data_IF_103695615306
#
_entry.id   IF_103695615306
#
_cell.length_a   1.000
_cell.length_b   1.000
_cell.length_c   1.000
_cell.angle_alpha   90.00
_cell.angle_beta   90.00
_cell.angle_gamma   90.00
#
_symmetry.space_group_name_H-M   'P 1'
#
loop_
_entity.id
_entity.type
_entity.pdbx_description
1 polymer ?
#
# COMPACT_ATOMS: atom_id res chain seq x y z
N UNK A 1 71.35 -28.05 -24.25
CA UNK A 1 70.08 -28.71 -23.24
C UNK A 1 68.71 -26.97 -23.31
N UNK A 2 67.94 -27.43 -23.91
CA UNK A 2 66.94 -26.15 -24.49
C UNK A 2 65.98 -26.34 -23.48
N UNK A 3 65.31 -25.40 -22.55
CA UNK A 3 64.42 -25.66 -21.51
C UNK A 3 63.28 -24.46 -22.95
N UNK A 4 62.39 -25.47 -23.52
CA UNK A 4 60.59 -25.20 -23.37
C UNK A 4 60.02 -25.01 -22.64
N UNK A 5 59.51 -23.21 -22.30
CA UNK A 5 58.45 -23.20 -21.47
C UNK A 5 57.25 -23.27 -22.28
N UNK A 6 56.31 -24.17 -22.11
CA UNK A 6 54.72 -24.07 -22.78
C UNK A 6 54.21 -23.17 -21.93
N UNK A 7 53.35 -21.92 -22.21
CA UNK A 7 52.26 -21.55 -21.58
C UNK A 7 51.43 -22.31 -21.56
N UNK A 8 50.89 -22.62 -20.19
CA UNK A 8 49.64 -23.06 -19.44
C UNK A 8 48.45 -21.84 -20.23
N UNK A 9 47.73 -21.88 -21.22
CA UNK A 9 46.55 -21.14 -21.32
C UNK A 9 45.58 -21.46 -20.64
N UNK A 10 45.00 -20.77 -19.31
CA UNK A 10 44.24 -21.19 -18.67
C UNK A 10 43.42 -19.90 -19.36
N UNK A 11 42.24 -21.17 -20.26
CA UNK A 11 41.69 -20.74 -20.82
C UNK A 11 40.44 -20.49 -19.62
N UNK A 12 39.97 -19.12 -19.23
CA UNK A 12 38.67 -19.27 -18.18
C UNK A 12 37.57 -18.74 -19.11
N UNK A 13 36.62 -20.63 -19.02
CA UNK A 13 35.68 -20.64 -19.49
C UNK A 13 34.38 -19.66 -18.59
N UNK A 14 34.34 -18.59 -19.23
CA UNK A 14 32.76 -18.02 -19.05
C UNK A 14 31.78 -19.26 -18.49
N UNK A 15 31.44 -19.10 -17.31
CA UNK A 15 30.06 -20.27 -16.99
C UNK A 15 28.94 -19.48 -17.53
N UNK A 16 28.39 -19.49 -19.16
CA UNK A 16 27.53 -19.34 -19.70
C UNK A 16 26.80 -20.25 -19.71
N UNK A 17 27.49 -22.14 -19.89
CA UNK A 17 26.68 -23.16 -20.62
C UNK A 17 26.25 -24.01 -19.12
N UNK A 18 25.62 -23.70 -18.47
CA UNK A 18 25.00 -24.75 -17.22
C UNK A 18 23.25 -24.58 -18.11
N UNK A 19 23.09 -26.15 -17.60
CA UNK A 19 21.94 -26.34 -18.48
C UNK A 19 20.61 -25.30 -17.92
N UNK A 20 19.71 -25.09 -19.28
CA UNK A 20 18.59 -24.07 -18.90
C UNK A 20 17.62 -24.45 -17.37
N UNK A 21 17.53 -23.77 -16.52
CA UNK A 21 16.40 -23.67 -15.35
C UNK A 21 15.21 -23.32 -15.23
N UNK A 22 14.89 -22.71 -16.83
CA UNK A 22 13.25 -21.92 -16.79
C UNK A 22 12.05 -23.05 -16.48
N UNK A 23 12.79 -24.35 -16.98
CA UNK A 23 11.57 -25.00 -16.85
C UNK A 23 11.30 -25.52 -15.90
N UNK A 24 12.41 -25.71 -14.78
CA UNK A 24 12.51 -25.89 -13.11
C UNK A 24 12.14 -25.00 -12.66
N UNK A 25 12.27 -23.74 -12.91
CA UNK A 25 11.95 -22.63 -12.23
C UNK A 25 10.56 -22.16 -12.50
N UNK A 26 9.71 -22.38 -13.69
CA UNK A 26 8.62 -22.02 -14.02
C UNK A 26 7.64 -23.21 -13.22
N UNK A 27 8.18 -24.09 -13.18
CA UNK A 27 7.08 -25.35 -12.48
C UNK A 27 7.13 -25.41 -11.09
N UNK A 28 7.81 -24.79 -10.34
CA UNK A 28 8.22 -24.70 -8.72
C UNK A 28 7.50 -23.12 -8.71
N UNK A 29 7.57 -22.24 -9.28
CA UNK A 29 6.94 -20.87 -9.09
C UNK A 29 5.58 -21.00 -9.63
N UNK A 30 4.67 -22.06 -9.90
CA UNK A 30 3.58 -22.43 -10.11
C UNK A 30 2.81 -22.91 -9.08
N UNK A 31 3.86 -23.99 -8.40
CA UNK A 31 3.61 -24.71 -7.43
C UNK A 31 3.69 -23.82 -6.20
N UNK A 32 4.32 -22.97 -5.98
CA UNK A 32 4.62 -21.91 -4.70
C UNK A 32 2.98 -20.83 -5.00
N UNK A 33 3.22 -20.53 -6.12
CA UNK A 33 1.29 -19.52 -6.55
C UNK A 33 0.78 -20.01 -6.59
N UNK A 34 0.50 -21.36 -7.12
CA UNK A 34 -0.99 -22.05 -6.29
C UNK A 34 -1.31 -22.29 -4.81
N UNK A 35 -0.31 -22.60 -4.35
CA UNK A 35 -0.38 -23.25 -2.80
C UNK A 35 -0.39 -22.29 -1.69
N UNK A 36 -0.19 -21.04 -2.22
CA UNK A 36 -0.38 -19.49 -1.09
C UNK A 36 -1.75 -19.45 -0.73
N UNK A 37 -1.78 -19.54 0.28
CA UNK A 37 -2.85 -19.13 1.44
C UNK A 37 -3.36 -18.42 0.92
N UNK A 38 -4.44 -17.69 1.01
CA UNK A 38 -5.19 -16.66 1.01
C UNK A 38 -4.44 -15.36 2.82
N UNK A 39 -3.85 -14.82 2.10
CA UNK A 39 -3.01 -14.02 2.90
C UNK A 39 -2.87 -12.19 2.53
N UNK A 40 -2.40 -11.92 3.86
CA UNK A 40 -2.71 -10.21 3.96
C UNK A 40 -1.44 -9.47 4.83
N UNK A 41 -0.65 -8.34 4.20
CA UNK A 41 0.14 -8.09 4.63
C UNK A 41 0.18 -5.97 5.36
N UNK A 42 0.61 -5.35 5.73
CA UNK A 42 0.86 -4.30 5.61
C UNK A 42 1.49 -3.71 4.82
N UNK A 43 1.19 -3.36 4.09
CA UNK A 43 2.16 -2.42 2.76
C UNK A 43 2.10 -0.90 3.29
N UNK A 44 3.59 -0.54 3.52
CA UNK A 44 3.82 0.85 3.52
C UNK A 44 4.42 1.78 2.14
N UNK A 45 4.05 2.43 1.62
CA UNK A 45 4.42 3.26 0.61
C UNK A 45 5.02 4.85 0.90
N UNK A 46 6.29 4.69 0.24
CA UNK A 46 7.02 5.96 0.73
C UNK A 46 7.01 6.95 -0.54
N UNK A 47 6.31 7.89 -0.85
CA UNK A 47 5.92 8.50 -2.25
C UNK A 47 7.26 9.55 -2.08
N UNK A 48 8.28 9.95 -3.18
CA UNK A 48 8.54 11.13 -3.52
C UNK A 48 8.19 11.35 -4.92
N UNK A 49 8.76 12.58 -4.91
CA UNK A 49 8.46 13.50 -6.42
C UNK A 49 9.83 14.13 -6.49
N UNK A 50 10.53 13.90 -8.03
CA UNK A 50 11.04 15.02 -8.71
C UNK A 50 11.07 15.67 -9.57
N UNK A 51 10.83 17.34 -9.49
CA UNK A 51 10.56 18.17 -10.70
C UNK A 51 12.01 17.87 -11.25
N UNK A 52 12.10 18.43 -12.48
CA UNK A 52 13.06 18.52 -12.90
C UNK A 52 14.00 20.49 -12.35
N UNK A 53 15.34 19.22 -12.71
CA UNK A 53 16.13 20.39 -11.67
C UNK A 53 16.30 20.76 -10.68
N UNK A 54 15.63 19.57 -9.52
CA UNK A 54 15.04 19.70 -8.09
C UNK A 54 15.88 18.36 -7.46
N UNK A 55 16.04 18.63 -6.52
CA UNK A 55 16.13 17.20 -5.64
C UNK A 55 14.65 16.87 -5.42
N UNK A 56 14.97 14.95 -5.24
CA UNK A 56 13.79 14.47 -5.24
C UNK A 56 13.34 14.71 -3.50
N UNK A 57 12.28 15.20 -3.00
CA UNK A 57 11.87 14.92 -1.87
C UNK A 57 10.74 13.96 -1.83
N UNK A 58 10.43 13.36 -0.49
CA UNK A 58 9.51 12.69 0.47
C UNK A 58 8.07 13.62 -0.12
N UNK A 59 7.02 13.23 -0.32
CA UNK A 59 5.40 13.93 -0.23
C UNK A 59 5.06 13.17 1.03
N UNK A 60 4.73 12.07 1.22
CA UNK A 60 4.10 11.59 2.15
C UNK A 60 4.70 10.32 2.29
N UNK A 61 4.06 9.12 3.61
CA UNK A 61 3.74 7.65 3.31
C UNK A 61 2.59 7.77 3.62
N UNK A 62 1.33 6.19 2.64
CA UNK A 62 0.52 5.61 3.07
C UNK A 62 0.89 4.43 3.74
N UNK A 63 0.34 4.08 3.99
CA UNK A 63 -0.33 2.47 4.81
C UNK A 63 -2.01 2.33 4.54
N UNK A 64 -1.78 0.75 4.00
CA UNK A 64 -2.42 0.08 3.55
C UNK A 64 -2.41 -1.60 3.76
N UNK A 65 -3.32 -2.37 4.52
CA UNK A 65 -3.20 -3.57 4.43
C UNK A 65 -3.89 -4.10 2.67
N UNK A 66 -2.75 -4.94 1.95
CA UNK A 66 -3.22 -5.55 0.75
C UNK A 66 -3.16 -7.30 1.03
N UNK A 67 -4.17 -7.81 0.15
CA UNK A 67 -4.82 -9.24 0.55
C UNK A 67 -4.78 -9.57 -0.79
N UNK A 68 -4.33 -11.23 -0.83
CA UNK A 68 -4.44 -11.55 -2.00
C UNK A 68 -5.39 -12.66 -1.93
N UNK A 69 -6.75 -12.65 -2.15
CA UNK A 69 -7.70 -13.27 -2.81
C UNK A 69 -8.14 -14.27 -3.55
N UNK A 70 -8.51 -14.95 -4.00
CA UNK A 70 -8.54 -15.67 -5.17
C UNK A 70 -7.85 -14.73 -6.49
N UNK A 71 -6.92 -15.02 -6.19
CA UNK A 71 -5.62 -14.07 -7.23
C UNK A 71 -5.89 -12.93 -7.89
N UNK A 72 -6.45 -12.25 -7.11
CA UNK A 72 -6.98 -10.53 -7.11
C UNK A 72 -6.39 -9.94 -5.60
N UNK A 73 -5.67 -9.14 -6.11
CA UNK A 73 -5.50 -8.38 -5.12
C UNK A 73 -6.20 -7.11 -4.35
N UNK A 74 -6.78 -6.96 -3.10
CA UNK A 74 -7.82 -6.52 -2.50
C UNK A 74 -6.93 -5.47 -1.56
N UNK A 75 -7.78 -4.02 -0.94
CA UNK A 75 -6.93 -3.21 -0.60
C UNK A 75 -7.97 -3.20 0.91
N UNK A 76 -7.48 -2.54 2.27
CA UNK A 76 -7.92 -1.99 2.69
C UNK A 76 -7.29 -1.03 3.90
N UNK A 77 -7.53 -0.17 4.53
CA UNK A 77 -6.93 0.49 5.32
C UNK A 77 -6.49 -0.34 6.53
N UNK A 78 -5.81 -0.21 7.18
CA UNK A 78 -4.98 -0.86 8.74
C UNK A 78 -6.08 -1.16 9.80
N UNK A 79 -6.39 -2.16 9.90
CA UNK A 79 -7.40 -2.72 10.94
C UNK A 79 -8.50 -2.55 10.60
N UNK A 80 -9.48 -1.95 9.38
CA UNK A 80 -10.28 -1.75 8.86
C UNK A 80 -10.96 -3.49 8.83
N UNK A 81 -12.43 -4.11 9.84
CA UNK A 81 -13.05 -5.10 10.09
C UNK A 81 -13.40 -5.74 8.60
N UNK A 82 -13.88 -4.95 7.77
CA UNK A 82 -14.10 -5.28 6.22
C UNK A 82 -12.95 -4.95 5.23
N UNK A 83 -12.87 -5.82 4.60
CA UNK A 83 -12.32 -5.64 3.22
C UNK A 83 -13.29 -5.14 2.47
N UNK A 84 -14.10 -3.91 2.44
CA UNK A 84 -15.09 -3.72 1.47
C UNK A 84 -13.92 -3.96 0.05
N UNK A 85 -14.80 -4.22 -1.18
CA UNK A 85 -14.37 -4.64 -2.18
C UNK A 85 -14.22 -2.77 -3.15
N UNK A 86 -13.96 -1.77 -2.30
CA UNK A 86 -13.24 -0.58 -2.66
C UNK A 86 -12.03 -0.92 -3.66
N UNK A 87 -12.53 0.30 -4.68
CA UNK A 87 -11.37 0.24 -5.83
C UNK A 87 -10.13 0.76 -5.09
N UNK A 88 -8.77 0.90 -5.27
CA UNK A 88 -7.76 1.21 -4.84
C UNK A 88 -7.87 3.05 -4.90
N UNK A 89 -8.81 3.49 -5.63
CA UNK A 89 -8.81 4.60 -6.03
C UNK A 89 -9.94 5.35 -5.16
N UNK A 90 -10.50 4.50 -4.44
CA UNK A 90 -12.11 5.19 -3.36
C UNK A 90 -11.39 5.44 -2.19
N UNK A 91 -9.96 4.60 -2.16
CA UNK A 91 -9.32 5.04 -0.55
C UNK A 91 -7.82 5.74 -0.60
N UNK A 92 -7.28 5.82 -1.78
CA UNK A 92 -6.03 6.59 -2.49
C UNK A 92 -6.18 7.60 -3.80
N UNK A 93 -6.96 8.99 -3.10
CA UNK A 93 -7.16 9.60 -3.89
C UNK A 93 -6.42 10.48 -4.59
N UNK A 94 -5.15 10.93 -4.28
CA UNK A 94 -4.44 11.64 -4.89
C UNK A 94 -2.77 10.96 -4.61
N UNK A 95 -2.16 11.48 -5.36
CA UNK A 95 -0.46 10.62 -5.70
C UNK A 95 -0.59 9.70 -6.78
N UNK A 96 0.69 9.24 -6.89
CA UNK A 96 1.12 8.01 -7.65
C UNK A 96 0.75 6.84 -6.63
N UNK A 97 -0.09 5.98 -7.48
CA UNK A 97 -0.45 4.16 -6.84
C UNK A 97 -0.70 3.42 -7.58
N UNK A 98 -0.65 2.20 -7.15
CA UNK A 98 -0.89 0.59 -8.15
C UNK A 98 -1.68 0.05 -7.84
N UNK A 99 -1.83 -1.30 -8.24
CA UNK A 99 -1.82 -2.37 -7.55
C UNK A 99 -0.66 -3.89 -8.48
N UNK A 100 -0.79 -4.83 -7.98
CA UNK A 100 0.34 -5.51 -9.37
C UNK A 100 1.61 -5.77 -8.20
N UNK A 101 1.86 -5.13 -7.97
CA UNK A 101 3.95 -5.02 -6.81
C UNK A 101 3.71 -6.08 -5.85
N UNK A 102 2.27 -6.46 -5.31
CA UNK A 102 1.82 -8.10 -4.64
C UNK A 102 1.91 -9.05 -5.17
N UNK A 103 1.46 -9.35 -6.36
CA UNK A 103 1.45 -10.84 -6.84
C UNK A 103 0.91 -10.73 -8.33
N UNK A 104 0.81 -10.03 -8.56
CA UNK A 104 0.09 -9.66 -10.41
C UNK A 104 1.06 -10.35 -10.74
N UNK A 105 2.53 -9.85 -11.40
CA UNK A 105 3.54 -10.08 -12.11
C UNK A 105 4.14 -11.25 -12.22
N UNK A 106 4.43 -11.42 -10.64
CA UNK A 106 4.60 -13.23 -10.49
C UNK A 106 3.34 -13.73 -10.88
N UNK A 107 2.53 -13.61 -11.21
CA UNK A 107 0.97 -14.63 -11.65
C UNK A 107 0.82 -14.40 -13.03
N UNK A 108 0.99 -12.87 -13.56
CA UNK A 108 1.28 -13.24 -15.02
C UNK A 108 2.21 -13.97 -15.93
N UNK A 109 3.55 -13.71 -14.97
CA UNK A 109 4.83 -14.61 -15.83
C UNK A 109 4.65 -16.07 -15.61
N UNK A 110 4.24 -16.29 -14.38
CA UNK A 110 4.53 -17.86 -13.98
C UNK A 110 2.82 -19.06 -14.24
N UNK A 111 1.77 -18.27 -13.96
CA UNK A 111 0.39 -18.81 -13.79
C UNK A 111 -0.15 -18.56 -15.22
N UNK A 112 0.26 -17.61 -16.07
CA UNK A 112 -0.61 -17.53 -17.71
C UNK A 112 0.84 -18.20 -18.37
N UNK A 113 0.61 -18.32 -20.28
CA UNK A 113 1.09 -18.45 -21.40
C UNK A 113 1.70 -17.41 -21.92
N UNK A 114 1.50 -16.03 -21.37
CA UNK A 114 1.40 -14.70 -22.22
C UNK A 114 2.83 -14.55 -22.23
N UNK A 115 3.66 -14.70 -21.54
CA UNK A 115 5.26 -14.16 -21.36
C UNK A 115 6.01 -15.11 -22.25
N UNK A 116 6.75 -14.28 -23.23
CA UNK A 116 7.90 -14.80 -23.97
C UNK A 116 9.54 -15.01 -22.97
N UNK A 117 9.95 -15.73 -22.93
CA UNK A 117 11.29 -15.85 -22.27
C UNK A 117 12.49 -16.00 -22.98
N UNK A 118 13.31 -15.51 -22.88
CA UNK A 118 14.72 -15.77 -23.14
C UNK A 118 16.06 -15.82 -22.19
N UNK A 119 16.78 -16.77 -21.82
CA UNK A 119 17.96 -17.26 -21.06
C UNK A 119 18.93 -16.35 -21.40
N UNK A 120 19.30 -15.55 -20.17
CA UNK A 120 20.61 -14.95 -20.20
C UNK A 120 21.65 -15.18 -19.53
N UNK A 121 21.78 -16.38 -19.16
CA UNK A 121 22.79 -17.09 -18.25
C UNK A 121 22.91 -16.59 -16.78
N UNK A 122 24.04 -16.53 -16.67
CA UNK A 122 24.59 -16.30 -14.76
C UNK A 122 24.72 -15.04 -14.71
N UNK A 123 24.08 -14.65 -14.04
CA UNK A 123 24.61 -13.21 -13.62
C UNK A 123 25.00 -13.03 -11.92
N UNK A 124 24.80 -12.15 -11.42
CA UNK A 124 24.93 -11.48 -10.07
C UNK A 124 23.51 -10.72 -9.78
N UNK A 125 23.11 -10.68 -8.83
CA UNK A 125 21.83 -9.55 -8.23
C UNK A 125 22.50 -9.11 -6.70
N UNK A 126 22.60 -7.82 -6.46
CA UNK A 126 23.08 -7.79 -5.02
C UNK A 126 24.39 -8.17 -4.23
N UNK A 127 25.00 -8.86 -5.62
CA UNK A 127 26.50 -9.46 -5.24
C UNK A 127 26.71 -11.19 -5.04
N UNK A 128 24.94 -11.64 -5.16
CA UNK A 128 24.71 -12.83 -5.01
C UNK A 128 24.65 -13.32 -6.16
N UNK A 129 25.42 -15.05 -6.33
CA UNK A 129 24.50 -15.77 -7.56
C UNK A 129 23.57 -15.71 -8.24
N UNK A 130 23.05 -15.66 -9.54
CA UNK A 130 21.32 -15.59 -9.98
C UNK A 130 21.83 -15.98 -11.52
N UNK A 131 20.79 -16.43 -12.03
CA UNK A 131 20.19 -16.50 -13.22
C UNK A 131 19.33 -15.77 -13.85
N UNK A 132 19.28 -14.82 -14.80
CA UNK A 132 18.94 -14.11 -15.54
C UNK A 132 18.06 -14.54 -16.87
N UNK A 133 16.59 -14.12 -16.80
CA UNK A 133 15.62 -14.32 -17.65
C UNK A 133 15.24 -12.87 -18.38
N UNK A 134 15.55 -12.77 -19.50
CA UNK A 134 14.08 -11.58 -20.18
C UNK A 134 13.33 -11.94 -20.46
N UNK A 135 12.20 -11.02 -20.61
CA UNK A 135 11.01 -11.65 -20.89
C UNK A 135 10.08 -10.38 -21.52
N UNK A 136 8.91 -10.88 -22.62
CA UNK A 136 8.54 -9.67 -22.94
C UNK A 136 6.77 -10.29 -22.90
N UNK A 137 5.57 -9.41 -22.83
CA UNK A 137 4.28 -9.54 -22.81
C UNK A 137 3.69 -8.64 -23.54
N UNK A 138 2.88 -8.61 -24.70
CA UNK A 138 2.32 -8.22 -25.72
C UNK A 138 1.27 -7.16 -25.30
N UNK A 139 1.15 -6.11 -25.28
CA UNK A 139 -0.12 -4.84 -25.05
C UNK A 139 -1.34 -5.90 -25.09
N UNK A 140 -1.42 -6.58 -26.05
CA UNK A 140 -3.07 -7.38 -26.15
C UNK A 140 -3.26 -8.18 -24.95
N UNK A 141 -2.90 -8.61 -24.34
CA UNK A 141 -2.24 -9.92 -23.67
C UNK A 141 -1.71 -9.47 -21.82
N UNK A 142 -1.03 -8.59 -21.91
CA UNK A 142 -0.86 -7.84 -20.65
C UNK A 142 -2.02 -7.85 -19.65
N UNK A 143 -2.94 -7.22 -19.56
CA UNK A 143 -3.70 -6.44 -18.89
C UNK A 143 -3.08 -5.46 -18.28
N UNK A 144 -1.89 -4.81 -18.65
CA UNK A 144 -1.76 -3.94 -17.69
C UNK A 144 -2.26 -2.15 -18.21
N UNK A 145 -2.63 -1.55 -16.98
CA UNK A 145 -3.26 -0.23 -17.39
C UNK A 145 -2.54 0.08 -16.75
N UNK A 146 -1.92 1.79 -17.54
CA UNK A 146 -1.33 2.93 -16.81
C UNK A 146 -2.28 4.16 -17.00
N UNK A 147 -3.01 4.60 -16.11
CA UNK A 147 -3.39 5.35 -15.84
C UNK A 147 -2.56 6.98 -15.40
N UNK A 148 -3.22 8.10 -16.28
CA UNK A 148 -2.43 9.51 -15.81
C UNK A 148 -4.02 10.02 -15.79
N UNK A 149 -4.16 11.11 -14.35
CA UNK A 149 -5.72 11.53 -14.15
C UNK A 149 -6.23 10.96 -14.80
N UNK A 150 -7.52 11.26 -15.40
CA UNK A 150 -8.66 10.78 -15.98
C UNK A 150 -8.01 9.93 -17.31
N UNK A 151 -7.17 10.00 -17.68
CA UNK A 151 -6.57 9.21 -19.19
C UNK A 151 -5.95 7.54 -18.76
N UNK A 152 -6.09 6.94 -19.32
CA UNK A 152 -5.89 5.20 -18.89
C UNK A 152 -5.74 4.93 -20.29
N UNK A 153 -4.15 3.79 -20.29
CA UNK A 153 -4.23 3.16 -21.36
C UNK A 153 -3.88 1.50 -21.54
N UNK A 154 -4.12 0.36 -21.57
CA UNK A 154 -3.53 -0.86 -21.79
C UNK A 154 -2.19 -0.73 -22.63
N UNK A 155 -1.11 -1.59 -22.00
CA UNK A 155 0.37 -1.29 -22.72
C UNK A 155 1.01 -2.41 -22.50
N UNK A 156 1.95 -2.58 -23.48
CA UNK A 156 2.72 -3.69 -23.31
C UNK A 156 3.44 -3.99 -22.31
N UNK A 157 4.64 -4.81 -21.14
CA UNK A 157 5.51 -4.64 -20.95
C UNK A 157 6.56 -5.74 -21.43
N UNK A 158 7.93 -5.85 -21.00
CA UNK A 158 8.91 -6.41 -21.06
C UNK A 158 10.02 -6.20 -19.52
N UNK A 159 10.75 -7.03 -19.73
CA UNK A 159 11.89 -6.91 -18.51
C UNK A 159 12.43 -7.75 -18.26
N UNK A 160 12.98 -8.47 -17.13
CA UNK A 160 13.80 -9.26 -16.67
C UNK A 160 13.33 -9.65 -14.98
N UNK A 161 13.93 -11.32 -14.85
CA UNK A 161 13.54 -11.58 -13.40
C UNK A 161 15.05 -12.76 -13.29
N UNK A 162 15.04 -12.43 -11.94
CA UNK A 162 16.60 -13.22 -11.60
C UNK A 162 16.18 -14.21 -10.43
N UNK A 163 16.40 -15.25 -10.68
CA UNK A 163 16.47 -16.86 -9.82
C UNK A 163 17.48 -17.28 -8.79
N UNK A 164 17.70 -17.82 -8.05
CA UNK A 164 19.17 -18.83 -7.40
C UNK A 164 18.87 -19.69 -8.29
N UNK A 165 20.08 -19.82 -8.77
CA UNK A 165 20.30 -21.45 -9.20
C UNK A 165 20.45 -22.19 -8.52
N UNK A 166 20.38 -22.31 -7.51
CA UNK A 166 20.24 -23.37 -6.32
C UNK A 166 19.07 -23.64 -5.71
N UNK A 167 18.34 -22.80 -5.15
CA UNK A 167 16.99 -22.52 -4.96
C UNK A 167 16.33 -22.91 -5.89
N UNK A 168 16.44 -21.99 -7.04
CA UNK A 168 15.15 -21.95 -7.83
C UNK A 168 13.92 -20.63 -7.55
N UNK A 169 14.49 -20.37 -6.25
CA UNK A 169 13.48 -19.04 -5.73
C UNK A 169 13.90 -17.87 -6.77
N UNK A 170 12.88 -16.54 -7.36
CA UNK A 170 12.98 -15.88 -7.69
C UNK A 170 13.39 -14.98 -6.52
N UNK A 171 14.27 -14.31 -7.19
CA UNK A 171 14.72 -12.85 -6.00
C UNK A 171 14.49 -11.50 -6.55
N UNK A 172 13.91 -11.38 -7.94
CA UNK A 172 13.81 -10.24 -8.47
C UNK A 172 12.88 -10.39 -9.68
N UNK A 173 12.19 -9.47 -9.79
CA UNK A 173 11.33 -9.01 -10.67
C UNK A 173 11.41 -7.50 -11.87
N UNK A 174 11.61 -7.49 -12.72
CA UNK A 174 12.15 -5.89 -13.36
C UNK A 174 10.98 -5.66 -14.34
N UNK A 175 10.19 -4.73 -14.64
CA UNK A 175 9.13 -4.46 -14.91
C UNK A 175 9.53 -2.94 -16.28
N UNK A 176 9.61 -3.12 -16.88
CA UNK A 176 9.39 -1.36 -17.90
C UNK A 176 7.89 -1.61 -18.90
N UNK A 177 7.12 -0.74 -18.56
CA UNK A 177 6.39 -0.62 -19.95
C UNK A 177 6.62 -0.18 -21.12
N UNK A 178 5.56 -0.76 -22.03
CA UNK A 178 5.98 -0.11 -23.72
C UNK A 178 5.14 0.16 -24.50
N UNK A 179 5.30 0.88 -25.22
CA UNK A 179 3.76 0.95 -25.98
C UNK A 179 2.87 1.99 -25.52
N UNK A 180 3.70 3.06 -24.82
CA UNK A 180 2.84 3.70 -24.13
C UNK A 180 2.35 4.95 -24.72
N UNK A 181 0.73 5.21 -25.13
CA UNK A 181 0.25 5.94 -25.66
C UNK A 181 0.74 7.67 -25.44
N UNK A 182 1.56 8.93 -26.56
CA UNK A 182 1.86 9.50 -26.34
C UNK A 182 0.46 10.61 -25.33
N UNK A 183 -0.88 10.24 -25.66
CA UNK A 183 -1.53 11.23 -24.94
C UNK A 183 -1.68 10.76 -23.36
N UNK A 184 -1.24 9.71 -23.00
CA UNK A 184 -0.80 9.67 -21.36
C UNK A 184 -0.33 10.74 -21.13
N UNK A 185 0.85 11.17 -21.65
CA UNK A 185 1.76 11.49 -21.20
C UNK A 185 3.07 11.64 -20.24
N UNK A 186 3.01 9.97 -20.04
CA UNK A 186 3.88 9.73 -19.82
C UNK A 186 5.03 9.27 -20.23
N UNK A 187 6.67 9.16 -20.10
CA UNK A 187 7.68 8.87 -20.93
C UNK A 187 8.01 7.37 -20.70
N UNK A 188 7.98 6.98 -19.09
CA UNK A 188 8.21 6.32 -18.89
C UNK A 188 7.68 5.83 -17.40
N UNK A 189 7.45 4.11 -17.31
CA UNK A 189 7.18 3.54 -16.07
C UNK A 189 7.77 2.17 -16.03
N UNK A 190 8.36 2.55 -15.11
CA UNK A 190 9.28 1.21 -14.41
C UNK A 190 9.18 0.44 -12.88
N UNK A 191 8.68 -0.87 -12.62
CA UNK A 191 8.61 -1.34 -11.32
C UNK A 191 10.11 -2.54 -11.62
N UNK A 192 10.13 -2.46 -9.95
CA UNK A 192 10.95 -3.81 -9.49
C UNK A 192 10.22 -3.99 -8.00
N UNK A 193 10.33 -5.55 -8.40
CA UNK A 193 9.60 -6.04 -7.05
C UNK A 193 10.87 -7.05 -6.73
N UNK A 194 11.62 -6.76 -5.43
CA UNK A 194 11.97 -8.17 -4.43
C UNK A 194 11.13 -8.98 -3.97
N UNK A 195 11.62 -10.61 -3.62
CA UNK A 195 10.93 -11.32 -3.27
C UNK A 195 11.83 -11.92 -2.26
N UNK A 196 11.09 -12.63 -1.21
CA UNK A 196 11.82 -13.41 -0.37
C UNK A 196 10.82 -13.93 0.28
N UNK A 197 11.40 -15.53 1.52
CA UNK A 197 11.09 -16.25 2.06
C UNK A 197 10.19 -15.55 3.39
N UNK A 198 9.10 -15.80 3.51
CA UNK A 198 8.13 -14.65 4.75
C UNK A 198 7.49 -16.09 5.27
N UNK A 199 7.54 -15.85 6.81
CA UNK A 199 6.81 -17.35 7.34
C UNK A 199 4.96 -16.40 7.67
N UNK A 200 3.77 -17.46 7.12
CA UNK A 200 2.87 -17.15 7.79
C UNK A 200 2.21 -18.47 8.14
N UNK A 201 1.94 -18.45 9.87
CA UNK A 201 1.86 -19.51 10.63
C UNK A 201 3.28 -19.84 10.50
N UNK A 202 3.08 -21.61 10.34
CA UNK A 202 4.52 -22.16 10.37
C UNK A 202 4.74 -22.92 8.92
N UNK A 203 4.72 -22.05 8.16
CA UNK A 203 5.19 -22.27 6.66
C UNK A 203 5.65 -21.14 6.15
N UNK A 204 6.84 -21.58 5.57
CA UNK A 204 7.30 -20.15 4.79
C UNK A 204 7.28 -20.09 3.35
N UNK A 205 6.58 -19.10 2.76
CA UNK A 205 6.34 -18.79 1.72
C UNK A 205 7.36 -17.71 0.70
N UNK A 206 7.74 -17.69 -0.43
CA UNK A 206 8.05 -16.90 -1.82
C UNK A 206 7.19 -15.36 -1.95
N UNK A 207 7.04 -14.51 -1.14
CA UNK A 207 6.29 -13.41 -1.20
C UNK A 207 7.28 -11.97 -1.72
N UNK A 208 6.35 -10.77 -2.03
CA UNK A 208 7.29 -9.91 -2.78
C UNK A 208 7.49 -9.51 -0.81
N UNK A 209 8.47 -8.67 -1.17
CA UNK A 209 9.22 -7.86 0.14
C UNK A 209 9.19 -6.37 0.26
N UNK A 210 9.74 -6.09 -1.30
CA UNK A 210 9.87 -4.67 -1.25
C UNK A 210 9.72 -4.55 -2.83
N UNK A 211 9.13 -3.21 -3.39
CA UNK A 211 8.93 -2.88 -4.50
C UNK A 211 9.48 -1.56 -5.02
N UNK A 212 9.90 -1.34 -5.56
CA UNK A 212 10.08 0.36 -6.34
C UNK A 212 9.66 0.51 -7.60
N UNK A 213 8.13 2.06 -7.59
CA UNK A 213 7.94 2.00 -8.78
C UNK A 213 8.51 3.40 -9.52
N UNK A 214 8.71 3.75 -10.70
CA UNK A 214 8.46 4.87 -11.41
C UNK A 214 8.12 5.30 -12.28
N UNK A 215 7.52 6.72 -12.17
CA UNK A 215 6.47 7.18 -13.86
C UNK A 215 7.64 8.24 -13.77
N UNK A 216 7.61 8.78 -14.83
CA UNK A 216 8.81 9.54 -15.47
C UNK A 216 7.38 11.09 -16.56
N UNK A 217 6.94 11.46 -16.31
CA UNK A 217 6.26 12.67 -17.07
C UNK A 217 7.39 13.96 -17.30
N UNK A 218 7.11 14.69 -18.12
CA UNK A 218 7.94 15.70 -18.91
C UNK A 218 8.74 16.44 -18.04
N UNK A 219 7.69 16.90 -16.91
CA UNK A 219 8.75 18.21 -16.10
C UNK A 219 8.76 17.35 -14.59
N UNK A 220 8.17 15.98 -14.69
CA UNK A 220 8.25 15.61 -12.59
C UNK A 220 8.64 14.19 -13.13
N UNK A 221 9.24 13.43 -11.89
CA UNK A 221 9.46 11.91 -12.30
C UNK A 221 9.18 11.89 -10.00
N UNK A 222 7.74 10.74 -10.48
CA UNK A 222 7.52 10.35 -9.10
C UNK A 222 7.73 8.83 -8.53
N UNK A 223 8.40 8.25 -7.65
CA UNK A 223 8.68 7.53 -7.14
C UNK A 223 7.99 6.95 -5.99
N UNK A 224 7.49 5.54 -5.78
CA UNK A 224 6.95 4.29 -4.65
C UNK A 224 8.12 4.04 -4.52
N UNK A 225 8.00 3.78 -3.25
CA UNK A 225 9.50 2.98 -2.01
C UNK A 225 7.82 2.12 -1.38
N UNK A 226 7.34 0.38 -1.83
CA UNK A 226 6.60 -0.19 -1.23
C UNK A 226 7.93 -1.18 -0.46
N UNK A 227 6.94 -1.49 0.51
CA UNK A 227 7.41 -2.42 1.66
C UNK A 227 6.36 -3.39 1.95
N UNK A 228 6.14 -4.96 2.25
CA UNK A 228 5.71 -5.43 2.72
C UNK A 228 5.76 -5.91 4.38
N UNK A 229 4.84 -5.97 5.17
CA UNK A 229 5.34 -6.48 6.24
C UNK A 229 4.08 -6.83 6.96
N UNK A 230 4.30 -7.65 8.13
CA UNK A 230 3.13 -8.05 9.15
C UNK A 230 1.89 -9.01 8.33
N UNK A 231 2.70 -9.82 7.44
CA UNK A 231 2.69 -10.83 6.82
C UNK A 231 1.69 -12.10 7.74
N UNK A 232 0.52 -12.46 7.52
CA UNK A 232 -0.74 -13.39 8.32
C UNK A 232 -1.66 -13.68 7.14
N UNK A 233 -2.25 -15.09 7.93
CA UNK A 233 -3.08 -15.57 7.22
C UNK A 233 -4.51 -14.68 6.97
N UNK A 234 -5.07 -14.66 6.08
CA UNK A 234 -6.39 -13.94 5.59
C UNK A 234 -7.19 -14.61 6.91
N UNK A 235 -7.32 -14.25 7.93
CA UNK A 235 -9.10 -14.51 8.36
C UNK A 235 -10.06 -13.86 8.12
N UNK A 236 -10.65 -13.58 7.18
CA UNK A 236 -11.53 -13.00 6.95
C UNK A 236 -12.61 -13.14 8.01
N UNK A 237 -13.19 -12.40 8.90
CA UNK A 237 -14.08 -12.70 8.97
C UNK A 237 -15.30 -11.38 8.72
N UNK A 238 -15.92 -12.28 7.88
CA UNK A 238 -16.92 -12.24 6.65
C UNK A 238 -16.71 -13.00 5.43
N UNK A 239 -17.00 -14.11 5.24
CA UNK A 239 -17.74 -15.22 4.42
C UNK A 239 -18.66 -14.45 4.12
N UNK A 240 -18.92 -13.45 2.92
CA UNK A 240 -19.76 -13.39 1.63
C UNK A 240 -21.01 -14.69 2.26
N UNK A 241 -21.86 -14.33 2.83
CA UNK A 241 -23.35 -15.34 3.12
C UNK A 241 -24.21 -15.07 1.83
N UNK A 242 -24.19 -15.04 0.74
CA UNK A 242 -25.46 -15.15 -0.38
C UNK A 242 -26.03 -16.64 0.06
N UNK A 243 -27.26 -16.32 0.74
CA UNK A 243 -28.38 -16.94 1.05
C UNK A 243 -28.03 -18.58 1.91
N UNK A 244 -28.53 -18.72 3.12
CA UNK A 244 -30.15 -19.37 3.71
C UNK A 244 -29.84 -19.04 4.75
N UNK A 245 -31.07 -19.15 5.59
CA UNK A 245 -31.15 -18.82 7.29
C UNK A 245 -31.28 -20.29 7.76
N UNK A 246 -30.09 -20.78 8.15
CA UNK A 246 -29.37 -21.50 9.40
C UNK A 246 -29.87 -21.31 10.92
N UNK A 247 -31.03 -21.61 11.41
CA UNK A 247 -31.98 -21.11 12.49
C UNK A 247 -30.70 -22.06 13.36
N UNK A 248 -30.06 -21.02 14.25
CA UNK A 248 -28.85 -21.16 15.47
C UNK A 248 -28.75 -20.29 16.30
N UNK A 249 -29.16 -21.65 17.19
CA UNK A 249 -29.01 -20.78 18.86
C UNK A 249 -28.52 -19.77 19.78
N UNK A 250 -29.58 -19.08 20.20
CA UNK A 250 -29.18 -17.99 20.98
C UNK A 250 -27.77 -18.38 21.96
N UNK A 251 -26.72 -17.14 21.11
CA UNK A 251 -25.86 -16.59 21.84
C UNK A 251 -26.37 -15.63 23.34
N UNK A 252 -25.64 -15.71 24.07
CA UNK A 252 -25.74 -14.42 25.25
C UNK A 252 -26.15 -13.05 24.33
N UNK A 253 -27.57 -12.28 25.45
CA UNK A 253 -27.65 -11.18 24.47
C UNK A 253 -26.82 -10.35 24.24
N UNK A 254 -26.42 -9.97 23.10
CA UNK A 254 -25.28 -8.86 23.02
C UNK A 254 -26.15 -7.60 23.33
N UNK A 255 -25.87 -7.28 24.24
CA UNK A 255 -26.16 -5.61 24.55
C UNK A 255 -26.20 -4.98 23.20
N UNK A 256 -27.94 -4.63 23.60
CA UNK A 256 -27.96 -3.89 22.21
C UNK A 256 -27.49 -2.18 22.29
N UNK A 257 -26.57 -2.21 21.30
CA UNK A 257 -25.91 -0.76 21.14
C UNK A 257 -26.92 0.17 20.38
N UNK A 258 -27.56 0.67 20.88
CA UNK A 258 -28.29 2.34 20.57
C UNK A 258 -27.51 2.76 19.73
N UNK A 259 -27.89 2.85 18.54
CA UNK A 259 -27.54 3.90 17.26
C UNK A 259 -27.91 4.99 17.57
N UNK A 260 -27.32 6.11 17.84
CA UNK A 260 -27.86 7.49 18.02
C UNK A 260 -27.46 8.38 16.56
N UNK A 261 -28.28 9.33 16.03
CA UNK A 261 -28.05 10.01 15.03
C UNK A 261 -27.50 11.18 15.78
N UNK A 262 -26.34 12.03 14.76
CA UNK A 262 -25.69 13.24 15.61
C UNK A 262 -26.42 14.20 13.92
N UNK A 263 -27.20 15.20 14.68
CA UNK A 263 -27.63 16.38 13.69
C UNK A 263 -26.88 16.99 13.16
N UNK A 264 -26.76 17.65 11.69
CA UNK A 264 -25.99 18.33 11.10
C UNK A 264 -25.77 19.92 12.09
N UNK A 265 -24.52 20.39 12.47
CA UNK A 265 -24.45 21.87 12.69
C UNK A 265 -24.17 21.42 14.11
N UNK A 266 -23.84 20.43 15.19
CA UNK A 266 -23.51 20.31 16.41
C UNK A 266 -21.66 20.17 16.25
N UNK A 267 -21.35 21.28 17.32
CA UNK A 267 -19.77 20.99 17.71
C UNK A 267 -19.33 19.77 18.12
N UNK A 268 -18.48 19.26 17.79
CA UNK A 268 -17.98 18.43 18.70
C UNK A 268 -16.47 18.55 19.24
N UNK A 269 -16.06 18.85 20.68
CA UNK A 269 -14.82 18.91 21.53
C UNK A 269 -13.91 17.47 21.70
N UNK A 270 -13.24 17.84 20.29
CA UNK A 270 -12.29 16.18 20.50
C UNK A 270 -10.51 16.43 20.56
N UNK A 271 -10.46 15.68 22.13
CA UNK A 271 -9.03 15.40 21.95
C UNK A 271 -8.36 14.46 21.40
N UNK A 272 -7.53 14.98 20.70
CA UNK A 272 -6.55 14.03 19.69
C UNK A 272 -5.22 13.64 20.50
N UNK A 273 -4.71 12.26 19.87
CA UNK A 273 -4.07 10.86 20.72
C UNK A 273 -2.68 12.13 20.75
N UNK A 274 -2.01 11.87 21.26
CA UNK A 274 0.08 11.62 20.37
C UNK A 274 0.00 11.50 19.25
N UNK A 275 0.30 12.31 18.51
CA UNK A 275 0.62 12.73 17.16
C UNK A 275 1.65 12.77 16.54
N UNK A 276 2.44 12.02 16.32
CA UNK A 276 4.08 12.58 16.00
C UNK A 276 3.88 12.53 14.39
N UNK A 277 3.61 13.96 13.80
CA UNK A 277 3.65 13.29 12.25
C UNK A 277 4.72 13.31 11.44
N UNK A 278 5.84 12.94 11.88
CA UNK A 278 6.72 12.57 11.11
C UNK A 278 6.79 11.09 10.51
N UNK A 279 6.22 10.23 12.00
CA UNK A 279 6.34 9.15 11.80
C UNK A 279 4.36 8.58 11.17
N UNK A 280 3.59 9.12 11.28
CA UNK A 280 2.12 8.90 10.78
C UNK A 280 1.99 8.72 9.05
N UNK A 281 1.02 8.06 8.83
CA UNK A 281 0.90 7.98 7.81
C UNK A 281 -0.45 8.36 7.29
N UNK A 282 -0.81 8.63 5.74
CA UNK A 282 -1.95 8.08 5.31
C UNK A 282 -2.42 6.83 5.25
N UNK A 283 -3.80 6.82 6.07
CA UNK A 283 -4.43 5.15 6.25
C UNK A 283 -4.18 4.61 8.03
N UNK A 284 -3.38 5.81 9.12
CA UNK A 284 -3.61 5.46 10.65
C UNK A 284 -4.97 5.89 11.03
N UNK A 285 -4.90 4.84 12.19
CA UNK A 285 -5.81 5.23 12.35
C UNK A 285 -5.65 6.10 14.07
N UNK A 286 -6.88 6.38 14.13
CA UNK A 286 -7.10 8.07 14.75
C UNK A 286 -7.88 7.64 15.81
N UNK A 287 -7.83 8.14 17.53
CA UNK A 287 -9.00 7.88 18.31
C UNK A 287 -8.63 8.86 19.27
N UNK A 288 -9.55 9.91 19.19
CA UNK A 288 -9.89 10.93 19.79
C UNK A 288 -11.38 11.07 20.64
N UNK A 289 -10.33 12.11 21.69
CA UNK A 289 -11.88 11.80 22.95
C UNK A 289 -12.75 12.69 23.07
N UNK A 290 -14.09 12.37 23.37
CA UNK A 290 -15.07 13.34 23.58
C UNK A 290 -14.60 14.35 24.80
N UNK A 291 -14.88 15.69 25.09
CA UNK A 291 -14.25 16.14 26.25
C UNK A 291 -15.27 16.75 27.18
N UNK A 292 -16.48 16.85 26.19
CA UNK A 292 -17.75 17.01 26.61
C UNK A 292 -18.94 16.98 26.60
N UNK A 293 -19.90 16.34 27.04
CA UNK A 293 -21.31 16.31 26.39
C UNK A 293 -21.49 16.72 25.08
N UNK A 294 -22.18 15.72 24.25
CA UNK A 294 -22.27 16.25 23.01
C UNK A 294 -24.11 16.03 23.12
N UNK A 295 -25.09 17.36 23.16
CA UNK A 295 -26.48 17.62 23.47
C UNK A 295 -26.46 18.13 21.97
N UNK A 296 -28.19 17.43 21.75
CA UNK A 296 -28.88 18.84 21.10
C UNK A 296 -29.57 19.40 21.94
N UNK A 297 -30.24 20.37 22.28
CA UNK A 297 -30.82 21.35 23.35
C UNK A 297 -30.83 20.40 24.73
N UNK A 298 -31.38 19.90 25.04
CA UNK A 298 -31.38 19.44 26.50
C UNK A 298 -31.09 17.80 26.23
N UNK A 299 -31.47 17.19 24.93
CA UNK A 299 -31.44 15.94 24.86
C UNK A 299 -29.57 15.13 25.14
N UNK A 300 -29.13 14.09 25.72
CA UNK A 300 -27.83 14.03 25.52
C UNK A 300 -27.67 12.81 24.33
N UNK A 301 -26.83 12.92 23.70
CA UNK A 301 -26.34 11.92 22.45
C UNK A 301 -25.64 11.48 22.56
N UNK A 302 -24.26 12.01 23.39
CA UNK A 302 -22.78 10.97 23.61
C UNK A 302 -22.08 11.53 24.95
N UNK A 303 -22.04 11.06 26.06
CA UNK A 303 -21.82 11.12 27.23
C UNK A 303 -19.85 11.80 26.78
N UNK A 304 -19.62 12.73 27.79
CA UNK A 304 -17.88 12.57 27.64
C UNK A 304 -17.48 11.57 28.27
N UNK A 305 -16.20 11.37 27.47
CA UNK A 305 -15.79 10.52 27.53
C UNK A 305 -15.36 9.40 26.05
N UNK A 306 -16.36 9.26 25.77
CA UNK A 306 -16.96 9.19 24.37
C UNK A 306 -15.28 8.99 23.29
N UNK A 307 -15.03 7.89 22.40
CA UNK A 307 -14.43 7.74 21.53
C UNK A 307 -14.61 7.76 20.12
N UNK A 308 -13.98 8.97 19.61
CA UNK A 308 -14.37 9.44 17.68
C UNK A 308 -12.96 8.39 17.40
N UNK A 309 -13.67 7.43 16.51
CA UNK A 309 -12.84 6.69 15.98
C UNK A 309 -12.53 7.12 14.47
N UNK A 310 -11.66 7.49 13.98
CA UNK A 310 -11.11 7.84 12.76
C UNK A 310 -9.73 7.48 11.96
N UNK A 311 -9.44 8.23 10.83
CA UNK A 311 -8.21 7.91 10.19
C UNK A 311 -8.34 9.15 9.97
N UNK A 312 -6.00 9.07 9.40
CA UNK A 312 -5.24 10.36 8.69
C UNK A 312 -5.80 9.85 7.02
N UNK A 313 -6.83 10.64 6.42
CA UNK A 313 -6.78 10.39 4.77
C UNK A 313 -5.91 11.58 4.35
N UNK A 314 -5.23 12.68 4.82
CA UNK A 314 -4.23 13.41 4.08
C UNK A 314 -2.96 13.66 5.53
N UNK A 315 -1.72 13.66 4.70
CA UNK A 315 -0.71 14.02 5.18
C UNK A 315 1.06 14.50 4.44
N UNK A 316 0.36 15.77 3.90
CA UNK A 316 1.10 16.83 2.90
C UNK A 316 2.28 17.44 3.92
N UNK A 317 3.63 16.74 3.57
CA UNK A 317 5.07 17.47 4.04
C UNK A 317 5.59 18.62 3.75
N UNK A 318 5.23 19.85 4.01
CA UNK A 318 5.99 21.08 3.29
C UNK A 318 7.26 21.03 4.06
N UNK A 319 8.08 22.62 4.20
CA UNK A 319 9.20 22.83 4.16
C UNK A 319 8.93 23.23 5.69
N UNK A 320 8.02 24.50 6.19
CA UNK A 320 7.47 24.95 7.03
C UNK A 320 5.97 24.18 7.42
N UNK A 321 5.37 23.70 6.96
CA UNK A 321 4.30 23.17 7.75
C UNK A 321 3.83 22.09 7.40
N UNK A 322 2.77 21.45 8.08
CA UNK A 322 1.85 19.87 7.66
C UNK A 322 0.87 20.17 7.01
N UNK A 323 0.26 19.90 5.93
CA UNK A 323 -1.06 19.95 6.02
C UNK A 323 -1.84 18.48 6.73
N UNK A 324 -2.45 18.24 7.53
CA UNK A 324 -3.50 16.80 7.67
C UNK A 324 -4.98 16.82 7.82
N UNK A 325 -5.42 16.43 7.26
CA UNK A 325 -6.70 15.32 6.86
C UNK A 325 -7.22 13.62 8.21
N UNK A 326 -8.16 14.20 8.63
CA UNK A 326 -8.36 13.27 9.56
C UNK A 326 -10.41 13.06 9.34
N UNK A 327 -10.20 12.12 8.85
CA UNK A 327 -11.99 11.58 9.03
C UNK A 327 -12.30 10.91 10.20
N UNK A 328 -13.25 11.55 10.77
CA UNK A 328 -13.95 10.53 11.87
C UNK A 328 -15.33 9.98 11.24
N UNK A 329 -15.37 8.88 11.63
CA UNK A 329 -16.36 8.11 11.43
C UNK A 329 -17.26 7.58 11.97
N UNK A 330 -16.96 7.31 13.27
CA UNK A 330 -17.17 6.75 14.25
C UNK A 330 -17.54 7.32 15.87
N UNK A 331 -18.40 7.57 16.55
CA UNK A 331 -18.65 7.95 17.85
C UNK A 331 -18.80 6.60 18.76
N UNK A 332 -18.12 5.79 19.84
CA UNK A 332 -18.20 4.91 20.66
C UNK A 332 -18.19 5.09 22.42
N UNK A 333 -19.58 4.70 22.96
CA UNK A 333 -19.57 4.82 24.37
C UNK A 333 -19.97 3.14 25.11
N UNK A 334 -20.63 3.19 26.66
CA UNK A 334 -20.88 2.20 26.72
C UNK A 334 -22.41 2.29 26.49
N UNK A 335 -22.75 1.15 25.77
CA UNK A 335 -24.04 1.22 25.49
C UNK A 335 -24.65 1.98 24.13
N UNK A 336 -23.84 2.68 23.96
CA UNK A 336 -24.57 3.41 22.08
C UNK A 336 -23.16 3.95 21.47
N UNK A 337 -23.88 3.94 20.43
CA UNK A 337 -22.46 4.40 18.78
C UNK A 337 -23.47 5.51 18.25
N UNK A 338 -22.54 6.39 17.46
CA UNK A 338 -23.03 7.10 16.88
C UNK A 338 -22.37 7.23 14.96
N UNK A 339 -22.57 7.10 13.82
CA UNK A 339 -21.89 7.55 12.96
C UNK A 339 -21.60 9.14 12.79
N UNK A 340 -20.14 9.30 11.98
CA UNK A 340 -19.67 10.76 11.97
C UNK A 340 -20.01 10.88 10.87
N UNK A 341 -20.27 12.22 10.55
CA UNK A 341 -19.92 12.57 9.41
C UNK A 341 -19.15 14.38 9.63
N UNK A 342 -17.83 14.08 10.16
CA UNK A 342 -17.10 15.52 10.59
C UNK A 342 -16.54 16.85 9.47
N UNK A 343 -16.36 17.76 9.78
CA UNK A 343 -15.46 18.79 9.26
C UNK A 343 -14.81 19.00 10.59
N UNK A 344 -13.14 19.77 10.19
CA UNK A 344 -12.42 19.94 10.96
C UNK A 344 -13.38 21.86 10.85
N UNK A 345 -13.32 22.23 12.33
CA UNK A 345 -13.67 23.57 12.23
C UNK A 345 -12.87 24.39 13.01
N UNK A 346 -12.02 24.51 13.70
CA UNK A 346 -10.85 25.60 14.89
C UNK A 346 -9.96 24.77 15.30
N UNK A 347 -9.52 24.82 15.91
CA UNK A 347 -8.26 24.57 16.99
C UNK A 347 -8.69 25.36 18.27
N UNK A 348 -8.71 24.46 19.23
CA UNK A 348 -9.46 24.88 20.81
C UNK A 348 -8.78 26.07 21.14
N UNK A 349 -7.47 26.74 20.96
CA UNK A 349 -6.99 27.68 21.25
C UNK A 349 -6.73 28.30 19.84
N UNK A 350 -6.40 29.89 20.15
CA UNK A 350 -5.69 30.83 18.90
C UNK A 350 -4.52 30.23 19.09
N UNK A 351 -3.59 29.69 18.36
CA UNK A 351 -2.26 29.52 17.68
C UNK A 351 -2.04 30.18 16.85
N UNK A 352 -0.49 30.40 16.89
CA UNK A 352 0.18 30.40 15.63
C UNK A 352 0.64 29.21 15.15
N UNK A 353 0.59 28.27 15.53
CA UNK A 353 1.17 26.75 15.39
C UNK A 353 0.14 26.36 14.71
N UNK A 354 -1.23 26.20 15.00
CA UNK A 354 -2.41 25.26 13.92
C UNK A 354 -3.62 26.39 13.84
N UNK A 355 -4.14 26.10 12.40
CA UNK A 355 -4.72 26.81 11.92
C UNK A 355 -5.38 25.96 10.81
N UNK A 356 -6.43 26.23 10.38
CA UNK A 356 -6.91 25.51 9.08
C UNK A 356 -7.12 26.68 7.48
N UNK A 357 -6.81 25.50 7.09
CA UNK A 357 -6.65 25.64 5.10
C UNK A 357 -7.94 26.16 4.54
N UNK A 358 -8.06 26.94 3.39
CA UNK A 358 -9.80 26.74 2.95
C UNK A 358 -9.99 25.66 2.30
N UNK A 359 -8.91 24.76 2.02
CA UNK A 359 -9.32 22.95 1.86
C UNK A 359 -10.29 22.06 3.01
N UNK A 360 -10.45 22.66 4.15
CA UNK A 360 -10.81 22.35 5.13
C UNK A 360 -9.40 21.55 6.04
N UNK A 361 -8.61 21.08 5.57
CA UNK A 361 -6.94 20.78 6.31
C UNK A 361 -6.61 21.34 7.68
N UNK A 362 -6.33 20.63 8.56
CA UNK A 362 -5.63 21.06 9.91
C UNK A 362 -3.92 21.59 9.16
N UNK A 363 -3.80 23.06 9.62
CA UNK A 363 -2.27 23.46 9.34
C UNK A 363 -1.52 23.36 10.20
N UNK A 364 -0.69 22.70 10.64
CA UNK A 364 0.37 22.74 11.91
C UNK A 364 1.68 22.97 10.82
N UNK A 365 2.28 24.12 11.90
CA UNK A 365 3.84 24.73 11.40
C UNK A 365 4.56 23.59 12.30
N UNK A 366 6.16 23.55 11.12
CA UNK A 366 7.24 22.39 12.24
C UNK A 366 7.63 23.14 13.39
N UNK A 367 7.63 24.41 13.70
CA UNK A 367 7.75 25.17 14.77
C UNK A 367 6.65 24.57 16.34
N UNK A 368 5.48 23.66 16.03
CA UNK A 368 4.83 23.11 16.89
C UNK A 368 5.92 22.28 17.29
N UNK A 369 6.64 21.71 16.74
CA UNK A 369 7.84 20.47 17.18
C UNK A 369 7.01 19.00 17.55
N UNK A 370 6.24 18.52 16.72
CA UNK A 370 5.91 17.34 17.06
C UNK A 370 6.36 16.00 17.61
N UNK A 371 6.35 15.31 18.63
CA UNK A 371 5.08 14.60 18.35
C UNK A 371 4.02 16.17 19.71
N UNK A 372 3.11 15.87 18.70
CA UNK A 372 1.82 16.54 19.49
C UNK A 372 0.90 15.97 20.19
N UNK A 373 0.59 16.10 21.81
CA UNK A 373 0.20 16.10 22.67
C UNK A 373 -1.36 16.13 22.94
N UNK A 374 -2.39 15.44 23.29
CA UNK A 374 -3.36 16.29 24.21
C UNK A 374 -4.05 17.32 23.32
N UNK A 375 -4.29 17.66 22.44
CA UNK A 375 -4.47 18.37 21.02
C UNK A 375 -6.22 18.85 21.20
N UNK A 376 -6.86 19.76 21.86
CA UNK A 376 -8.64 19.83 21.69
C UNK A 376 -8.79 20.57 20.14
N UNK A 377 -9.24 20.08 19.55
CA UNK A 377 -10.35 21.01 18.51
C UNK A 377 -11.55 20.36 18.58
N UNK A 378 -11.87 21.61 17.63
CA UNK A 378 -13.32 21.79 17.33
C UNK A 378 -13.64 21.12 16.05
N UNK A 379 -15.26 20.08 16.04
CA UNK A 379 -15.57 19.56 14.93
C UNK A 379 -17.10 19.78 14.65
N UNK A 380 -17.20 20.03 13.36
CA UNK A 380 -18.81 20.35 13.26
C UNK A 380 -19.58 18.67 12.32
N UNK A 381 -20.56 18.58 12.68
CA UNK A 381 -21.24 17.44 11.92
C UNK A 381 -21.73 18.25 10.65
N UNK A 382 -21.96 17.56 10.03
CA UNK A 382 -22.88 17.82 8.62
C UNK A 382 -23.99 17.09 8.36
#
# INVERSE_FOLDING_TARGET
>A
MRLLLIPLIASSLLPGQGTDLLPRIREKMTEVLLRQPNYTCTETVERSRQAVGSRAKIEDTLRLEVALVDGKEMFAWPGSKQFEDHKLEDLVTTGMFGNGNFAIYARILFLSNVAVFQDRGATQLGGLPARRYDFHVSRSTSGHWLRVNERQALVGFHGSFYADPVTLDIRRVEVVAEDIPAELGLTASETSVDYGRRRIGDEAFLLPVESRVMMELPEVVNRNWVRFADCRRFTGESTLSFDDPILAEASAPAESIEEVEIPAGLTLQLQLPNLDLMQAAVGDAIRATLRGDLRNRRQLLAPKGSIAGGRIVRLDRYSTYFALQIQFQDLDWPGGHARLKLNFDQPAFATRLIGRAQDGSIVITRQARPPLSGILMFWRSE
#
